data_IF_954611950517
#
_entry.id   IF_954611950517
#
_cell.length_a   1.000
_cell.length_b   1.000
_cell.length_c   1.000
_cell.angle_alpha   90.00
_cell.angle_beta   90.00
_cell.angle_gamma   90.00
#
_symmetry.space_group_name_H-M   'P 1'
#
loop_
_entity.id
_entity.type
_entity.pdbx_description
1 polymer ?
#
# COMPACT_ATOMS: atom_id res chain seq x y z
N UNK A 1 6.10 -0.14 -3.90
CA UNK A 1 6.05 -0.78 -3.04
C UNK A 1 7.69 -1.31 -3.35
N UNK A 2 8.75 -1.08 -2.52
CA UNK A 2 10.10 -1.49 -2.79
C UNK A 2 10.18 -2.28 -1.50
N UNK A 3 10.79 -3.55 -1.45
CA UNK A 3 11.40 -4.67 -1.02
C UNK A 3 12.18 -5.52 -1.32
N UNK A 4 13.23 -5.75 -0.79
CA UNK A 4 14.59 -6.59 -0.51
C UNK A 4 13.80 -7.81 -0.12
N UNK A 5 13.93 -9.45 -0.66
CA UNK A 5 13.45 -10.43 -0.51
C UNK A 5 14.48 -11.42 -0.67
N UNK A 6 15.16 -11.58 0.71
CA UNK A 6 16.37 -12.94 0.52
C UNK A 6 15.14 -14.21 0.31
N UNK A 7 14.74 -14.51 -1.18
CA UNK A 7 14.29 -15.63 -1.37
C UNK A 7 15.27 -16.77 -1.25
N UNK A 8 15.60 -17.75 0.11
CA UNK A 8 15.76 -18.77 -0.20
C UNK A 8 14.84 -19.86 -0.46
N UNK A 9 15.18 -19.81 -1.50
CA UNK A 9 14.74 -21.48 -2.65
C UNK A 9 15.77 -22.87 -2.04
N UNK A 10 15.25 -23.76 -0.85
CA UNK A 10 16.42 -25.05 -1.12
C UNK A 10 16.37 -25.89 -2.01
N UNK A 11 17.21 -25.43 -3.01
CA UNK A 11 17.83 -26.45 -3.62
C UNK A 11 19.50 -26.02 -3.73
N UNK A 12 20.05 -26.79 -2.69
CA UNK A 12 21.65 -26.68 -3.21
C UNK A 12 22.50 -25.28 -3.70
N UNK A 13 22.33 -24.33 -3.45
CA UNK A 13 22.90 -23.35 -4.20
C UNK A 13 22.59 -21.95 -2.88
N UNK A 14 23.50 -21.27 -2.57
CA UNK A 14 22.95 -19.97 -1.60
C UNK A 14 22.00 -19.60 -1.72
N UNK A 15 22.00 -18.65 -0.94
CA UNK A 15 20.04 -17.67 -0.75
C UNK A 15 20.41 -16.65 -1.66
N UNK A 16 19.64 -16.64 -2.71
CA UNK A 16 19.53 -15.36 -3.63
C UNK A 16 18.26 -13.80 -3.12
N UNK A 17 18.93 -13.10 -2.64
CA UNK A 17 18.33 -11.87 -2.77
C UNK A 17 17.89 -10.70 -3.97
N UNK A 18 16.63 -10.72 -3.73
CA UNK A 18 16.37 -9.60 -5.18
C UNK A 18 15.48 -8.57 -4.42
N UNK A 19 15.44 -7.63 -5.10
CA UNK A 19 14.84 -6.53 -4.47
C UNK A 19 13.53 -6.47 -6.14
N UNK A 20 12.30 -6.06 -5.44
CA UNK A 20 11.44 -6.10 -6.25
C UNK A 20 10.97 -4.79 -6.34
N UNK A 21 10.31 -3.56 -7.08
CA UNK A 21 9.69 -2.73 -7.39
C UNK A 21 8.35 -2.86 -7.94
N UNK A 22 7.38 -2.71 -7.19
CA UNK A 22 6.01 -2.42 -7.82
C UNK A 22 5.56 -1.35 -7.64
N UNK A 23 4.70 -0.71 -8.85
CA UNK A 23 3.94 0.38 -8.81
C UNK A 23 2.67 0.51 -8.78
N UNK A 24 1.72 1.54 -8.44
CA UNK A 24 0.19 1.28 -8.72
C UNK A 24 0.13 1.73 -10.42
N UNK A 25 -0.68 0.60 -11.00
CA UNK A 25 -0.37 0.06 -12.52
C UNK A 25 -2.09 0.44 -13.06
N UNK A 26 -2.94 0.99 -12.31
CA UNK A 26 -4.25 1.24 -12.96
C UNK A 26 -5.04 2.06 -12.13
N UNK A 27 -5.88 3.27 -12.45
CA UNK A 27 -6.60 4.02 -11.78
C UNK A 27 -7.52 3.11 -10.50
N UNK A 28 -8.39 1.66 -10.56
CA UNK A 28 -8.13 1.08 -9.72
C UNK A 28 -7.63 0.44 -8.77
N UNK A 29 -6.64 0.81 -8.53
CA UNK A 29 -5.35 0.32 -7.89
C UNK A 29 -5.20 1.24 -6.80
N UNK A 30 -5.24 2.42 -6.47
CA UNK A 30 -5.89 3.13 -5.67
C UNK A 30 -6.71 4.42 -5.43
N UNK A 31 -7.25 4.17 -3.91
CA UNK A 31 -8.74 4.72 -3.94
C UNK A 31 -8.59 5.39 -2.66
N UNK A 32 -10.08 5.95 -2.25
CA UNK A 32 -10.16 6.83 -0.84
C UNK A 32 -11.81 6.35 -0.62
N UNK A 33 -11.49 5.74 0.36
CA UNK A 33 -13.26 5.89 0.98
C UNK A 33 -13.15 7.19 2.32
N UNK A 34 -14.43 7.44 2.07
CA UNK A 34 -14.73 8.59 2.87
C UNK A 34 -15.55 7.94 3.90
N UNK A 35 -15.93 9.16 4.99
CA UNK A 35 -16.54 8.79 6.37
C UNK A 35 -17.97 7.81 5.85
N UNK A 36 -18.68 8.27 4.66
CA UNK A 36 -19.72 8.27 4.40
C UNK A 36 -19.96 6.76 3.84
N UNK A 37 -18.58 6.41 3.76
CA UNK A 37 -18.51 5.11 2.85
C UNK A 37 -18.51 4.73 1.20
N UNK A 38 -18.59 6.15 0.56
CA UNK A 38 -18.27 6.49 -1.03
C UNK A 38 -16.85 6.36 -0.98
N UNK A 39 -16.74 5.72 -2.28
CA UNK A 39 -15.07 5.57 -2.78
C UNK A 39 -15.19 6.42 -3.75
N UNK A 40 -13.46 7.19 -4.48
CA UNK A 40 -12.99 7.57 -5.18
C UNK A 40 -11.91 6.88 -5.69
N UNK A 41 -12.03 6.02 -6.93
CA UNK A 41 -10.96 5.20 -7.63
C UNK A 41 -10.16 6.27 -8.86
N UNK A 42 -10.50 7.52 -9.00
CA UNK A 42 -10.46 8.24 -9.85
C UNK A 42 -10.21 9.43 -9.59
N UNK A 43 -9.62 9.74 -7.87
CA UNK A 43 -8.84 11.06 -7.84
C UNK A 43 -7.16 11.35 -7.90
N UNK A 44 -7.15 12.86 -8.48
CA UNK A 44 -6.00 13.02 -8.72
C UNK A 44 -4.52 13.27 -8.13
N UNK A 45 -5.20 12.58 -6.71
CA UNK A 45 -4.35 12.88 -5.91
C UNK A 45 -4.55 11.96 -4.83
N UNK A 46 -4.11 11.77 -3.17
CA UNK A 46 -4.41 10.93 -2.36
C UNK A 46 -4.32 11.23 -0.85
N UNK A 47 -4.82 11.62 -0.10
CA UNK A 47 -5.35 12.25 0.96
C UNK A 47 -5.06 11.46 1.64
N UNK A 48 -3.98 11.32 2.72
CA UNK A 48 -3.47 10.25 3.30
C UNK A 48 -4.13 11.47 5.51
N UNK A 49 -4.84 10.96 6.05
CA UNK A 49 -6.34 10.58 5.60
C UNK A 49 -7.33 11.29 5.89
N UNK A 50 -7.23 13.30 5.73
CA UNK A 50 -7.85 14.45 5.95
C UNK A 50 -7.76 15.09 4.76
N UNK A 51 -9.12 15.36 4.64
CA UNK A 51 -9.28 16.50 3.67
C UNK A 51 -10.53 17.13 3.94
N UNK A 52 -12.11 16.76 3.45
CA UNK A 52 -13.18 16.85 3.82
C UNK A 52 -13.81 16.12 5.18
N UNK A 53 -13.26 15.01 4.98
CA UNK A 53 -13.65 14.02 5.79
C UNK A 53 -12.54 12.87 6.68
N UNK A 54 -12.42 12.41 7.18
CA UNK A 54 -11.82 11.21 7.46
C UNK A 54 -11.74 10.16 6.46
N UNK A 55 -10.56 9.72 5.96
CA UNK A 55 -10.98 8.59 4.85
C UNK A 55 -10.03 7.56 4.98
N UNK A 56 -10.10 6.51 4.28
CA UNK A 56 -8.90 5.50 4.23
C UNK A 56 -8.96 5.30 2.56
N UNK A 57 -6.98 5.15 2.62
CA UNK A 57 -6.72 5.04 0.93
C UNK A 57 -6.18 3.58 0.68
N UNK A 58 -6.60 3.30 0.02
CA UNK A 58 -6.60 1.49 -0.11
C UNK A 58 -5.50 2.10 -1.77
N UNK A 59 -4.31 0.87 -1.83
CA UNK A 59 -3.17 0.74 -2.50
C UNK A 59 -3.40 -0.84 -3.07
N UNK A 60 -3.23 -1.07 -3.97
CA UNK A 60 -3.05 -2.30 -4.77
C UNK A 60 -1.66 -2.10 -5.43
N UNK A 61 -1.34 -3.56 -5.40
CA UNK A 61 -0.05 -3.12 -6.66
C UNK A 61 -0.28 -5.05 -7.27
N UNK A 62 -0.14 -5.05 -8.39
CA UNK A 62 -0.26 -5.95 -9.21
C UNK A 62 0.83 -7.06 -9.70
N UNK A 63 0.71 -8.52 -9.93
CA UNK A 63 1.28 -8.85 -10.35
C UNK A 63 3.32 -9.08 -9.40
N UNK A 64 2.91 -9.55 -8.49
CA UNK A 64 3.58 -9.41 -6.93
C UNK A 64 4.50 -10.43 -7.54
N UNK A 65 5.94 -10.84 -7.71
CA UNK A 65 6.60 -12.30 -8.11
C UNK A 65 7.20 -12.60 -6.94
N UNK A 66 6.53 -13.00 -5.51
CA UNK A 66 7.68 -13.28 -4.54
C UNK A 66 6.53 -14.56 -4.28
N UNK A 67 7.45 -15.07 -4.39
CA UNK A 67 7.03 -17.03 -4.12
C UNK A 67 6.11 -17.21 -2.59
N UNK A 68 5.22 -18.39 -2.76
CA UNK A 68 4.30 -18.41 -1.25
C UNK A 68 5.76 -18.65 -0.55
N UNK A 69 5.69 -18.18 1.06
CA UNK A 69 6.45 -18.31 1.72
C UNK A 69 7.97 -17.86 1.73
N UNK A 70 8.53 -16.77 0.98
CA UNK A 70 9.78 -16.37 0.54
C UNK A 70 9.77 -15.94 1.82
N UNK A 71 11.00 -15.46 1.93
CA UNK A 71 11.43 -14.83 3.47
C UNK A 71 11.01 -13.08 3.35
N UNK A 72 10.53 -12.23 3.30
CA UNK A 72 10.65 -10.80 3.41
C UNK A 72 11.69 -10.14 4.57
N UNK A 73 12.57 -9.65 4.24
CA UNK A 73 13.54 -8.74 5.03
C UNK A 73 13.37 -7.71 4.82
N UNK A 74 12.38 -7.13 4.27
CA UNK A 74 12.26 -5.40 3.95
C UNK A 74 11.18 -5.19 3.34
N UNK A 75 10.28 -4.03 3.55
CA UNK A 75 9.79 -3.93 2.32
C UNK A 75 9.14 -2.19 3.04
N UNK A 76 8.60 -1.20 2.15
CA UNK A 76 7.94 -0.19 2.74
C UNK A 76 7.20 0.23 1.20
N UNK A 77 6.52 1.17 1.48
CA UNK A 77 5.72 2.42 0.43
C UNK A 77 6.91 3.60 0.35
N UNK A 78 6.63 4.20 -0.58
CA UNK A 78 6.81 5.26 -1.13
C UNK A 78 5.72 5.91 -1.95
N UNK A 79 5.89 7.25 -1.43
CA UNK A 79 4.77 8.54 -1.76
C UNK A 79 5.25 9.26 -2.46
N UNK A 80 5.40 10.11 -3.80
CA UNK A 80 5.82 11.29 -3.94
C UNK A 80 4.71 12.16 -2.97
N UNK A 81 4.59 13.26 -2.62
CA UNK A 81 4.24 14.27 -2.85
C UNK A 81 3.63 15.41 -3.73
N UNK A 82 2.39 15.49 -3.53
CA UNK A 82 1.74 16.38 -4.25
C UNK A 82 1.63 17.69 -4.14
N UNK A 83 1.14 17.67 -2.80
CA UNK A 83 1.09 19.00 -1.95
C UNK A 83 2.35 19.13 -0.47
N UNK A 84 2.56 20.39 -0.06
CA UNK A 84 3.26 20.75 1.19
C UNK A 84 2.42 21.02 2.47
N UNK A 85 2.54 20.14 3.01
CA UNK A 85 1.63 19.74 4.40
C UNK A 85 2.74 19.41 5.52
N UNK A 86 2.34 20.36 6.76
CA UNK A 86 3.13 20.34 7.84
C UNK A 86 2.19 19.76 8.89
N UNK A 87 0.98 19.44 8.80
CA UNK A 87 -0.12 19.01 9.61
C UNK A 87 0.40 17.97 10.34
N UNK A 88 0.45 18.02 12.38
CA UNK A 88 0.56 17.00 12.83
C UNK A 88 -0.24 15.29 12.47
N UNK A 89 1.02 14.02 11.78
CA UNK A 89 0.27 13.49 10.96
C UNK A 89 0.70 12.25 11.73
N UNK A 90 -0.58 10.84 11.74
CA UNK A 90 -0.06 9.79 12.88
C UNK A 90 -0.78 9.18 11.69
N UNK A 91 -0.48 7.61 10.97
CA UNK A 91 -1.00 7.29 10.18
C UNK A 91 -0.48 5.66 10.49
N UNK A 92 -1.50 4.39 9.91
CA UNK A 92 -1.22 3.18 10.59
C UNK A 92 -1.39 2.32 9.15
N UNK A 93 -0.71 1.43 9.05
CA UNK A 93 -0.87 0.65 7.45
C UNK A 93 -1.12 -0.72 7.99
N UNK A 94 -1.78 -1.45 7.12
CA UNK A 94 -2.43 -2.85 7.43
C UNK A 94 -2.71 -2.95 5.57
N UNK A 95 -2.68 -4.43 6.13
CA UNK A 95 -2.25 -5.24 4.73
C UNK A 95 -3.65 -5.80 4.47
N UNK A 96 -4.21 -5.95 3.02
CA UNK A 96 -5.19 -7.22 3.05
C UNK A 96 -4.61 -8.51 3.59
N UNK A 97 -5.49 -9.15 4.25
CA UNK A 97 -5.16 -10.41 4.48
C UNK A 97 -6.34 -11.38 3.44
N UNK A 98 -5.91 -11.48 2.33
CA UNK A 98 -5.72 -11.97 0.87
C UNK A 98 -4.57 -12.85 0.27
N UNK A 99 -4.63 -14.00 -0.43
CA UNK A 99 -4.35 -14.49 -1.58
C UNK A 99 -4.02 -13.74 -2.70
N UNK A 100 -5.08 -13.18 -2.99
CA UNK A 100 -5.56 -11.81 -4.46
C UNK A 100 -6.21 -10.94 -4.07
N UNK A 101 -5.47 -10.22 -4.43
CA UNK A 101 -6.52 -9.01 -3.60
C UNK A 101 -7.18 -8.21 -4.93
N UNK A 102 -8.56 -8.35 -5.12
CA UNK A 102 -9.11 -7.77 -6.60
C UNK A 102 -9.49 -5.90 -5.93
N UNK A 103 -9.19 -5.40 -7.82
CA UNK A 103 -9.32 -3.70 -7.49
C UNK A 103 -10.41 -3.36 -6.64
N UNK A 104 -10.20 -1.88 -6.13
CA UNK A 104 -10.92 -1.62 -5.91
C UNK A 104 -12.29 -0.93 -7.22
N UNK A 105 -12.95 -0.45 -6.16
CA UNK A 105 -14.38 -0.08 -7.03
C UNK A 105 -15.14 1.13 -6.34
N UNK A 106 -16.25 1.79 -6.52
CA UNK A 106 -17.03 2.78 -6.36
C UNK A 106 -18.12 2.05 -5.27
N UNK A 107 -18.06 0.58 -5.23
CA UNK A 107 -19.01 0.09 -4.12
C UNK A 107 -19.11 0.88 -2.55
N UNK A 108 -20.09 1.05 -2.52
CA UNK A 108 -19.70 1.65 -0.39
C UNK A 108 -19.56 1.01 0.40
N UNK A 109 -18.45 1.09 0.98
CA UNK A 109 -17.56 0.56 1.95
C UNK A 109 -16.38 -0.83 0.92
N UNK A 110 -16.51 -0.47 -0.07
CA UNK A 110 -15.31 -1.51 -0.83
C UNK A 110 -13.92 -1.44 -0.16
N UNK A 111 -13.48 -0.41 0.83
CA UNK A 111 -12.20 -0.56 1.49
C UNK A 111 -12.31 -0.95 2.69
N UNK A 112 -12.79 0.18 3.53
CA UNK A 112 -13.32 -0.21 5.16
C UNK A 112 -14.22 -1.41 5.14
N UNK A 113 -14.84 -2.31 4.60
CA UNK A 113 -15.66 -3.68 4.79
C UNK A 113 -14.58 -4.49 5.47
N UNK A 114 -14.27 -4.97 6.47
CA UNK A 114 -13.13 -6.11 6.97
C UNK A 114 -13.99 -7.52 6.46
N UNK A 115 -15.04 -7.51 6.38
CA UNK A 115 -15.89 -8.82 5.57
C UNK A 115 -15.15 -9.46 4.24
N UNK A 116 -15.52 -7.90 3.65
CA UNK A 116 -14.89 -8.89 2.04
C UNK A 116 -13.54 -8.29 1.71
N UNK A 117 -12.72 -7.33 3.17
CA UNK A 117 -11.33 -7.06 2.84
C UNK A 117 -10.50 -7.17 4.28
N UNK A 118 -10.45 -8.49 5.06
CA UNK A 118 -10.01 -8.73 6.12
C UNK A 118 -8.44 -8.13 6.19
N UNK A 119 -8.02 -7.63 7.50
CA UNK A 119 -7.05 -7.11 7.97
C UNK A 119 -6.31 -7.92 8.25
N UNK A 120 -4.72 -8.00 7.88
CA UNK A 120 -3.74 -8.33 8.74
C UNK A 120 -3.32 -8.52 9.78
N UNK A 121 -3.11 -9.33 10.97
CA UNK A 121 -2.78 -9.00 12.50
C UNK A 121 -1.12 -8.26 12.18
N UNK A 122 -0.29 -8.11 11.73
CA UNK A 122 0.33 -7.19 11.45
C UNK A 122 -0.03 -6.14 10.74
N UNK A 123 0.27 -4.64 11.85
CA UNK A 123 -0.01 -3.77 11.28
C UNK A 123 1.60 -2.83 11.69
N UNK A 124 1.63 -1.46 10.47
CA UNK A 124 3.08 -0.21 10.85
C UNK A 124 2.44 1.03 11.26
N UNK A 125 3.00 1.42 12.48
CA UNK A 125 2.43 2.83 12.53
C UNK A 125 3.50 3.98 11.79
N UNK A 126 3.00 4.86 10.48
CA UNK A 126 4.03 6.09 9.88
C UNK A 126 3.79 7.33 10.41
N UNK A 127 4.37 7.83 11.22
CA UNK A 127 4.74 9.40 11.48
C UNK A 127 5.52 9.98 10.17
N UNK A 128 5.06 10.10 9.42
CA UNK A 128 5.56 11.02 8.03
C UNK A 128 6.08 12.48 8.56
N UNK A 129 7.26 12.81 8.23
CA UNK A 129 8.05 13.96 8.19
C UNK A 129 7.26 15.13 7.21
N UNK A 130 7.06 16.10 7.55
CA UNK A 130 6.03 17.66 6.96
C UNK A 130 6.98 17.13 4.75
N UNK A 131 5.49 17.25 4.56
CA UNK A 131 5.77 17.23 2.93
C UNK A 131 6.94 18.72 2.58
N UNK A 132 7.58 18.84 2.31
CA UNK A 132 8.07 20.30 2.72
C UNK A 132 8.02 20.85 0.88
N UNK A 133 7.75 20.49 -0.07
CA UNK A 133 8.06 20.34 -1.69
C UNK A 133 7.50 19.28 -2.10
N UNK A 134 6.93 19.95 -3.10
CA UNK A 134 6.31 19.16 -3.83
C UNK A 134 7.13 18.30 -5.01
N UNK A 135 6.94 16.70 -5.54
CA UNK A 135 7.90 15.80 -6.24
C UNK A 135 8.79 15.21 -4.87
N UNK A 136 8.54 15.70 -3.65
CA UNK A 136 9.48 14.86 -2.53
C UNK A 136 9.09 13.39 -2.51
N UNK A 137 10.07 12.67 -2.17
CA UNK A 137 10.20 11.01 -2.00
C UNK A 137 9.55 11.09 -0.56
N UNK A 138 8.80 10.08 0.19
CA UNK A 138 8.34 10.00 1.63
C UNK A 138 8.73 8.07 1.84
N UNK A 139 9.41 7.83 2.80
CA UNK A 139 8.94 6.10 2.87
C UNK A 139 8.50 6.18 4.15
N UNK A 140 7.66 5.36 3.77
CA UNK A 140 6.99 4.43 5.13
C UNK A 140 7.53 2.99 5.13
N UNK A 141 8.38 3.13 6.09
CA UNK A 141 9.28 1.37 6.23
C UNK A 141 8.91 0.74 7.37
N UNK A 142 8.86 -0.53 7.36
CA UNK A 142 9.10 -1.36 7.98
C UNK A 142 7.77 -2.17 7.86
N UNK A 143 7.39 -2.47 6.68
CA UNK A 143 6.06 -3.60 6.14
C UNK A 143 6.46 -4.71 5.89
N UNK A 144 7.34 -5.10 6.63
CA UNK A 144 7.67 -7.06 6.19
C UNK A 144 6.68 -7.35 6.90
N UNK A 145 6.83 -7.75 7.97
CA UNK A 145 5.83 -8.11 8.77
C UNK A 145 4.22 -8.81 8.28
N UNK A 146 4.04 -7.17 7.53
CA UNK A 146 2.30 -7.39 6.79
C UNK A 146 2.77 -7.87 5.71
N UNK A 147 3.64 -7.72 4.90
CA UNK A 147 3.43 -8.48 3.32
C UNK A 147 4.01 -10.01 3.06
N UNK A 148 4.43 -10.40 4.86
CA UNK A 148 4.79 -11.72 5.08
C UNK A 148 3.72 -12.56 5.30
N UNK A 149 3.04 -11.51 5.91
CA UNK A 149 1.38 -12.13 6.42
C UNK A 149 0.53 -12.70 5.14
N UNK A 150 0.83 -11.77 4.27
CA UNK A 150 0.23 -12.09 3.18
C UNK A 150 0.99 -13.37 2.37
N UNK A 151 1.77 -13.11 2.03
CA UNK A 151 2.89 -14.02 1.11
C UNK A 151 2.67 -15.76 1.83
N UNK A 152 2.45 -15.47 3.29
CA UNK A 152 2.15 -16.82 3.74
C UNK A 152 0.47 -17.61 3.19
N UNK A 153 -0.24 -16.88 2.61
CA UNK A 153 -1.29 -16.97 2.72
C UNK A 153 -1.26 -18.23 1.74
N UNK A 154 -2.66 -19.59 2.59
CA UNK A 154 -1.54 -21.19 1.53
C UNK A 154 -2.26 -20.81 0.05
N UNK A 155 -3.18 -20.04 -0.78
CA UNK A 155 -3.40 -19.68 -1.93
C UNK A 155 -2.45 -18.62 -2.61
N UNK A 156 -1.63 -17.91 -2.02
CA UNK A 156 -1.03 -17.08 -2.29
C UNK A 156 0.28 -17.43 -3.52
N UNK A 157 0.12 -16.99 -4.56
CA UNK A 157 1.20 -17.69 -6.00
C UNK A 157 2.31 -16.22 -6.37
N UNK A 158 3.14 -16.74 -6.92
CA UNK A 158 3.86 -15.46 -7.46
C UNK A 158 3.27 -14.71 -9.25
N UNK A 159 2.72 -13.94 -8.93
CA UNK A 159 1.94 -13.09 -9.79
C UNK A 159 0.35 -12.60 -9.24
N UNK A 160 0.11 -12.74 -8.19
CA UNK A 160 -1.16 -12.38 -7.38
C UNK A 160 -0.70 -10.98 -6.69
N UNK A 161 -1.86 -10.16 -6.73
CA UNK A 161 -1.85 -9.05 -5.98
C UNK A 161 -2.06 -8.98 -4.83
N UNK A 162 -1.65 -7.68 -4.11
CA UNK A 162 -1.28 -6.97 -2.84
C UNK A 162 -1.66 -5.97 -2.76
N UNK A 163 -2.76 -5.93 -1.33
CA UNK A 163 -3.60 -4.61 -1.30
C UNK A 163 -3.03 -4.06 0.05
N UNK A 164 -2.66 -2.51 0.48
CA UNK A 164 -2.38 -2.33 1.68
C UNK A 164 -3.17 -1.64 2.21
N UNK A 165 -3.55 -1.19 3.26
CA UNK A 165 -4.61 0.26 3.78
C UNK A 165 -3.97 1.10 4.48
N UNK A 166 -3.88 2.63 4.63
CA UNK A 166 -3.61 3.68 4.94
C UNK A 166 -4.81 4.49 5.97
N UNK A 167 -4.76 4.16 7.14
CA UNK A 167 -5.87 5.00 8.58
C UNK A 167 -5.20 5.56 8.95
N UNK A 168 -5.59 6.60 10.47
CA UNK A 168 -4.90 7.57 11.06
C UNK A 168 -5.77 8.69 11.01
N UNK A 169 -4.84 10.25 11.28
CA UNK A 169 -5.15 11.37 11.15
C UNK A 169 -4.22 12.10 10.98
N UNK A 170 -4.87 13.40 10.68
CA UNK A 170 -3.66 14.69 10.13
C UNK A 170 -3.69 14.28 8.22
N UNK A 171 -3.08 15.56 7.93
CA UNK A 171 -3.26 15.49 5.93
C UNK A 171 -1.95 15.22 5.23
N UNK A 172 -1.62 14.63 4.71
CA UNK A 172 -0.44 14.41 3.33
C UNK A 172 -0.86 14.03 2.17
N UNK A 173 -0.77 14.63 1.66
CA UNK A 173 -1.44 14.76 -0.27
C UNK A 173 -0.24 14.14 -0.90
N UNK A 174 -0.40 13.26 -1.41
CA UNK A 174 0.55 11.80 -2.45
C UNK A 174 -0.22 12.29 -4.21
N UNK A 175 0.70 12.23 -5.23
CA UNK A 175 0.27 11.48 -6.36
C UNK A 175 -0.49 10.18 -6.51
N UNK A 176 -1.39 10.58 -7.06
CA UNK A 176 -2.11 9.23 -7.43
C UNK A 176 -1.97 8.73 -9.03
N UNK A 177 -2.37 7.73 -9.08
CA UNK A 177 -1.93 6.77 -10.73
C UNK A 177 -3.06 7.82 -11.37
N UNK A 178 -4.23 8.61 -11.26
CA UNK A 178 -4.93 9.28 -12.01
C UNK A 178 -4.12 10.81 -12.58
N UNK A 179 -3.61 11.25 -11.40
CA UNK A 179 -2.92 12.59 -11.09
C UNK A 179 -1.75 12.34 -12.43
N UNK A 180 -0.58 11.65 -11.55
CA UNK A 180 0.54 11.21 -12.99
C UNK A 180 1.12 9.51 -12.00
N UNK A 181 0.79 8.74 -13.16
CA UNK A 181 1.72 7.50 -12.96
C UNK A 181 2.65 7.45 -12.88
N UNK A 182 3.53 8.05 -13.00
CA UNK A 182 4.64 7.97 -13.31
C UNK A 182 4.98 8.26 -11.72
N UNK A 183 4.76 8.71 -10.89
CA UNK A 183 4.99 9.38 -9.27
C UNK A 183 3.56 8.64 -8.45
N UNK A 184 2.79 7.71 -8.87
CA UNK A 184 2.22 7.31 -7.83
C UNK A 184 2.91 6.12 -7.10
N UNK A 185 1.91 5.63 -5.83
CA UNK A 185 2.78 5.09 -5.06
C UNK A 185 3.29 3.73 -5.71
N UNK A 186 4.58 3.37 -5.16
CA UNK A 186 5.21 2.12 -5.37
C UNK A 186 5.71 1.73 -3.89
#
# INVERSE_FOLDING_TARGET
ITYDSDVSVPTGGGCQSSTIVSLISAGSDDAEEHEDGSVDVGSSDLEMVEERDTQVVGLRFSDIPIANGAIVTNAKLVFTADEMDSTATSLTVHGQLSDDASAFSTSIGNITNTTDRPRTSASMAWTPTAFASIGQLHEATGLENIVQEIVNQAGWAPGNDLALFVSGTGKRVADSFDGDPATAPR
#
